data_IF_491276445846
#
_entry.id   IF_491276445846
#
_cell.length_a   1.000
_cell.length_b   1.000
_cell.length_c   1.000
_cell.angle_alpha   90.00
_cell.angle_beta   90.00
_cell.angle_gamma   90.00
#
_symmetry.space_group_name_H-M   'P 1'
#
loop_
_entity.id
_entity.type
_entity.pdbx_description
1 polymer ?
#
# COMPACT_ATOMS: atom_id res chain seq x y z
N UNK A 1 39.29 20.85 -14.35
CA UNK A 1 38.53 21.13 -14.12
C UNK A 1 37.75 20.68 -15.35
N UNK A 2 37.54 19.89 -15.73
CA UNK A 2 36.93 19.74 -17.17
C UNK A 2 35.44 19.90 -16.80
N UNK A 3 35.40 21.07 -17.88
CA UNK A 3 33.85 21.62 -18.02
C UNK A 3 33.31 20.74 -19.25
N UNK A 4 32.34 19.95 -18.81
CA UNK A 4 31.33 18.95 -19.65
C UNK A 4 30.24 20.24 -20.57
N UNK A 5 30.05 20.39 -21.46
CA UNK A 5 29.30 20.85 -22.00
C UNK A 5 27.47 20.16 -21.97
N UNK A 6 26.83 20.87 -20.77
CA UNK A 6 25.67 20.48 -20.98
C UNK A 6 24.19 21.33 -21.97
N UNK A 7 23.52 20.76 -22.40
CA UNK A 7 22.38 21.04 -22.65
C UNK A 7 21.12 21.14 -21.75
N UNK A 8 21.04 22.68 -21.72
CA UNK A 8 19.32 22.83 -20.94
C UNK A 8 18.09 22.13 -21.25
N UNK A 9 17.92 21.49 -21.06
CA UNK A 9 16.45 21.05 -21.68
C UNK A 9 15.05 21.85 -21.52
N UNK A 10 14.43 22.09 -22.18
CA UNK A 10 13.60 23.22 -22.86
C UNK A 10 12.56 22.99 -21.68
N UNK A 11 12.41 21.69 -21.75
CA UNK A 11 10.81 21.23 -20.94
C UNK A 11 11.15 21.44 -19.59
N UNK A 12 12.67 21.99 -18.82
CA UNK A 12 12.89 22.12 -17.55
C UNK A 12 12.17 23.65 -17.06
N UNK A 13 11.75 24.14 -18.32
CA UNK A 13 11.13 25.41 -18.02
C UNK A 13 9.56 25.68 -18.43
N UNK A 14 9.10 24.67 -19.01
CA UNK A 14 7.77 24.45 -19.26
C UNK A 14 6.86 24.26 -17.86
N UNK A 15 5.64 24.89 -17.37
CA UNK A 15 4.79 24.80 -16.83
C UNK A 15 4.24 23.83 -16.72
N UNK A 16 4.18 23.77 -17.97
CA UNK A 16 2.57 22.28 -18.24
C UNK A 16 2.79 20.74 -17.14
N UNK A 17 4.05 21.02 -16.57
CA UNK A 17 4.12 19.24 -15.55
C UNK A 17 3.73 19.93 -14.37
N UNK A 18 3.18 18.55 -13.45
CA UNK A 18 2.70 19.28 -11.75
C UNK A 18 4.43 19.52 -11.24
N UNK A 19 5.24 18.78 -11.53
CA UNK A 19 6.33 18.98 -11.05
C UNK A 19 7.42 20.52 -11.05
N UNK A 20 7.09 20.90 -12.07
CA UNK A 20 7.79 22.28 -12.82
C UNK A 20 6.59 23.49 -12.25
N UNK A 21 5.25 23.38 -11.99
CA UNK A 21 4.72 23.95 -11.44
C UNK A 21 4.59 24.37 -9.76
N UNK A 22 5.05 23.18 -9.07
CA UNK A 22 5.34 23.21 -7.42
C UNK A 22 6.67 24.12 -7.65
N UNK A 23 7.83 23.56 -8.62
CA UNK A 23 9.33 23.91 -8.17
C UNK A 23 8.92 25.16 -8.47
N UNK A 24 8.64 25.52 -9.94
CA UNK A 24 9.33 27.46 -10.22
C UNK A 24 7.75 28.34 -10.01
N UNK A 25 6.69 27.81 -9.45
CA UNK A 25 5.50 28.51 -8.58
C UNK A 25 5.25 28.80 -7.28
N UNK A 26 5.35 27.91 -6.76
CA UNK A 26 4.99 27.29 -5.35
C UNK A 26 5.64 27.46 -4.46
N UNK A 27 6.72 27.10 -5.00
CA UNK A 27 7.99 26.92 -3.99
C UNK A 27 8.65 28.25 -3.31
N UNK A 28 8.63 29.19 -4.58
CA UNK A 28 9.26 30.55 -4.55
C UNK A 28 8.54 31.22 -3.80
N UNK A 29 6.81 31.36 -3.79
CA UNK A 29 5.82 32.12 -2.79
C UNK A 29 6.06 31.51 -1.36
N UNK A 30 6.13 30.05 -1.31
CA UNK A 30 6.32 30.25 -0.05
C UNK A 30 7.54 29.94 0.10
N UNK A 31 8.52 30.71 0.11
CA UNK A 31 9.79 31.18 0.55
C UNK A 31 9.91 32.68 0.83
N UNK A 32 9.09 33.36 -0.09
CA UNK A 32 8.86 34.46 0.68
C UNK A 32 7.99 34.56 1.78
N UNK A 33 7.31 33.93 1.70
CA UNK A 33 6.46 34.06 3.43
C UNK A 33 7.33 33.04 4.51
N UNK A 34 8.01 32.10 4.22
CA UNK A 34 8.91 31.71 5.34
C UNK A 34 10.16 31.15 4.38
N UNK A 35 11.17 32.18 4.57
CA UNK A 35 12.53 31.99 3.71
C UNK A 35 13.50 31.13 4.58
N UNK A 36 13.20 30.26 5.65
CA UNK A 36 13.87 28.60 6.24
C UNK A 36 12.73 27.73 5.64
N UNK A 37 11.92 27.67 4.74
CA UNK A 37 10.72 26.84 4.25
C UNK A 37 11.77 25.79 3.81
N UNK A 38 12.47 25.88 2.82
CA UNK A 38 13.47 24.56 2.25
C UNK A 38 14.42 23.97 3.54
N UNK A 39 14.95 24.51 4.09
CA UNK A 39 15.80 23.82 5.09
C UNK A 39 15.01 23.46 6.40
N UNK A 40 13.86 23.71 6.94
CA UNK A 40 12.23 23.05 7.51
C UNK A 40 12.19 22.08 6.95
N UNK A 41 12.13 21.77 5.07
CA UNK A 41 11.55 20.73 4.62
C UNK A 41 12.77 19.61 4.62
N UNK A 42 13.43 20.23 4.35
CA UNK A 42 15.02 19.14 4.53
C UNK A 42 15.12 18.20 5.73
N UNK A 43 15.32 19.15 7.08
CA UNK A 43 15.05 18.23 8.03
C UNK A 43 14.06 17.39 8.71
N UNK A 44 12.81 17.85 8.18
CA UNK A 44 11.72 16.70 8.54
C UNK A 44 11.57 15.93 7.49
N UNK A 45 12.09 15.86 6.21
CA UNK A 45 12.27 14.45 5.39
C UNK A 45 13.44 13.83 5.79
N UNK A 46 14.47 14.55 6.43
CA UNK A 46 15.71 13.54 7.27
C UNK A 46 15.05 12.78 8.37
N UNK A 47 13.93 13.64 9.07
CA UNK A 47 13.41 12.69 10.49
C UNK A 47 12.31 12.05 9.67
N UNK A 48 11.57 11.90 8.92
CA UNK A 48 10.96 10.97 8.51
C UNK A 48 11.52 9.86 7.81
N UNK A 49 12.69 9.86 7.30
CA UNK A 49 13.53 8.84 6.78
C UNK A 49 14.09 7.88 7.62
N UNK A 50 14.42 8.55 8.43
CA UNK A 50 15.29 8.28 10.05
C UNK A 50 14.10 7.03 10.68
N UNK A 51 12.73 8.20 10.79
CA UNK A 51 11.37 7.38 11.98
C UNK A 51 11.17 5.71 10.93
N UNK A 52 11.06 6.31 9.34
CA UNK A 52 10.81 5.01 8.33
C UNK A 52 11.74 3.87 8.24
N UNK A 53 12.62 3.84 8.72
CA UNK A 53 13.89 3.12 8.73
C UNK A 53 14.07 1.93 10.23
N UNK A 54 13.40 3.44 11.40
CA UNK A 54 13.19 2.83 12.71
C UNK A 54 12.16 1.65 12.59
N UNK A 55 10.88 1.93 12.35
CA UNK A 55 9.54 1.12 11.95
C UNK A 55 10.77 0.05 11.11
N UNK A 56 10.70 -0.20 9.99
CA UNK A 56 11.10 -1.05 9.14
C UNK A 56 11.99 -2.16 10.15
N UNK A 57 12.71 -1.54 10.53
CA UNK A 57 13.72 -2.47 11.79
C UNK A 57 12.80 -3.17 13.00
N UNK A 58 12.09 -2.53 13.25
CA UNK A 58 10.78 -3.54 14.55
C UNK A 58 10.55 -4.12 13.88
N UNK A 59 9.94 -3.55 12.85
CA UNK A 59 8.49 -4.58 11.74
C UNK A 59 9.35 -6.04 11.36
N UNK A 60 11.01 -5.66 10.91
CA UNK A 60 11.52 -7.14 10.77
C UNK A 60 11.47 -8.12 11.93
N UNK A 61 11.86 -7.23 12.84
CA UNK A 61 11.91 -8.04 14.34
C UNK A 61 10.84 -8.72 14.98
N UNK A 62 9.80 -7.61 15.06
CA UNK A 62 8.45 -8.55 15.04
C UNK A 62 7.68 -9.46 14.18
N UNK A 63 8.42 -9.94 12.89
CA UNK A 63 8.06 -10.43 11.98
C UNK A 63 8.36 -11.88 12.63
N UNK A 64 9.81 -12.03 13.02
CA UNK A 64 10.25 -12.48 13.21
C UNK A 64 9.74 -13.85 14.69
N UNK A 65 8.86 -13.22 15.38
CA UNK A 65 8.10 -13.83 16.48
C UNK A 65 6.73 -14.03 16.47
N UNK A 66 6.11 -13.03 15.30
CA UNK A 66 4.81 -13.19 14.82
C UNK A 66 4.38 -13.81 14.00
N UNK A 67 5.10 -14.15 12.67
CA UNK A 67 5.39 -15.02 11.98
C UNK A 67 5.29 -16.49 11.44
N UNK A 68 4.96 -17.14 11.17
CA UNK A 68 5.26 -18.48 11.15
C UNK A 68 5.04 -18.89 9.90
N UNK A 69 6.31 -19.54 8.88
CA UNK A 69 5.55 -20.32 7.46
C UNK A 69 5.66 -22.21 7.73
N UNK A 70 4.66 -22.54 6.74
CA UNK A 70 4.48 -23.77 6.43
C UNK A 70 3.74 -23.69 5.43
N UNK A 71 4.58 -25.29 4.62
CA UNK A 71 4.08 -25.45 3.38
C UNK A 71 3.03 -24.14 2.47
N UNK A 72 3.75 -23.34 2.15
CA UNK A 72 3.53 -22.03 1.64
C UNK A 72 2.72 -21.30 1.70
N UNK A 73 2.21 -21.35 3.03
CA UNK A 73 1.36 -20.61 3.79
C UNK A 73 1.72 -19.43 5.21
N UNK A 74 1.70 -18.48 5.06
CA UNK A 74 2.29 -17.87 6.04
C UNK A 74 1.11 -17.39 7.24
N UNK A 75 1.68 -17.73 8.08
CA UNK A 75 0.52 -17.24 9.18
C UNK A 75 1.10 -16.68 10.52
N UNK A 76 0.42 -15.37 10.56
CA UNK A 76 0.34 -14.17 11.11
C UNK A 76 -0.42 -14.20 12.75
N UNK A 77 0.26 -14.43 13.61
CA UNK A 77 -0.17 -14.89 15.17
C UNK A 77 -0.29 -13.39 15.79
N UNK A 78 -1.56 -12.75 15.66
CA UNK A 78 -2.08 -11.67 15.93
C UNK A 78 -1.69 -11.57 17.54
N UNK A 79 -2.33 -12.44 18.48
CA UNK A 79 -2.35 -12.23 19.80
C UNK A 79 -0.84 -12.31 20.20
N UNK A 80 0.39 -12.54 19.33
CA UNK A 80 1.67 -12.63 19.53
C UNK A 80 2.29 -10.76 19.31
N UNK A 81 1.56 -10.44 18.82
CA UNK A 81 2.05 -8.72 18.28
C UNK A 81 2.11 -8.07 20.31
N UNK A 82 3.02 -7.45 20.63
CA UNK A 82 3.24 -7.37 21.93
C UNK A 82 2.22 -5.69 21.75
N UNK A 83 1.52 -5.61 23.25
CA UNK A 83 0.47 -4.52 23.27
C UNK A 83 1.47 -3.29 22.90
N UNK A 84 2.48 -2.79 23.16
CA UNK A 84 3.72 -1.74 22.96
C UNK A 84 3.44 -1.44 21.34
N UNK A 85 2.85 -1.77 20.58
CA UNK A 85 2.91 -1.89 19.42
C UNK A 85 1.05 -1.71 18.87
N UNK A 86 0.84 -0.28 17.79
CA UNK A 86 -0.76 -0.30 17.54
C UNK A 86 -0.95 -1.27 16.82
N UNK A 87 -1.68 -2.15 17.13
CA UNK A 87 -2.15 -3.58 16.70
C UNK A 87 -2.35 -3.36 14.64
N UNK A 88 -3.37 -2.40 14.62
CA UNK A 88 -3.89 -2.36 13.16
C UNK A 88 -2.71 -1.79 12.44
N UNK A 89 -1.79 -1.21 12.91
CA UNK A 89 -0.35 -0.65 12.27
C UNK A 89 0.23 -1.63 11.68
N UNK A 90 0.63 -2.14 12.78
CA UNK A 90 1.09 -3.88 13.24
C UNK A 90 0.79 -4.40 11.77
N UNK A 91 -0.35 -4.62 11.93
CA UNK A 91 -0.66 -5.61 10.74
C UNK A 91 -0.71 -5.41 9.55
N UNK A 92 -1.05 -4.07 8.72
CA UNK A 92 -0.64 -3.33 8.25
C UNK A 92 0.77 -3.08 7.68
N UNK A 93 1.23 -3.19 8.05
CA UNK A 93 3.34 -2.83 7.75
C UNK A 93 3.45 -4.61 7.39
N UNK A 94 2.98 -5.27 8.24
CA UNK A 94 3.58 -6.97 8.08
C UNK A 94 2.82 -7.20 6.77
N UNK A 95 1.62 -6.88 6.37
CA UNK A 95 0.90 -7.54 4.79
C UNK A 95 1.26 -6.76 3.99
N UNK A 96 1.60 -5.36 4.14
CA UNK A 96 1.76 -4.49 3.28
C UNK A 96 2.76 -4.35 2.26
N UNK A 97 4.07 -4.45 3.60
CA UNK A 97 5.34 -4.55 2.81
C UNK A 97 5.64 -5.94 2.02
N UNK A 98 5.33 -7.01 2.58
CA UNK A 98 5.59 -7.83 1.80
C UNK A 98 5.13 -8.56 1.18
N UNK A 99 3.69 -8.54 1.34
CA UNK A 99 2.39 -9.07 0.25
C UNK A 99 1.48 -8.47 -0.68
N UNK A 100 1.77 -6.92 -0.52
CA UNK A 100 1.35 -5.88 -1.36
C UNK A 100 -0.39 -5.75 -0.88
N UNK A 101 -0.95 -5.92 0.36
CA UNK A 101 -2.08 -5.49 0.54
C UNK A 101 -1.94 -3.97 0.74
N UNK A 102 -3.06 -3.55 0.21
CA UNK A 102 -3.23 -1.74 -0.16
C UNK A 102 -4.39 -1.67 1.97
N UNK A 103 -4.02 -0.18 2.25
CA UNK A 103 -4.76 0.24 3.38
C UNK A 103 -5.87 -0.16 3.51
N UNK A 104 -6.74 0.28 2.60
CA UNK A 104 -8.58 -0.12 2.53
C UNK A 104 -8.44 -1.44 2.93
N UNK A 105 -7.88 -2.56 2.38
CA UNK A 105 -7.92 -3.94 2.66
C UNK A 105 -7.25 -4.16 4.01
N UNK A 106 -6.49 -3.48 4.65
CA UNK A 106 -6.14 -4.18 5.84
C UNK A 106 -6.87 -3.60 6.85
N UNK A 107 -7.57 -2.50 6.51
CA UNK A 107 -8.54 -1.62 7.53
C UNK A 107 -9.80 -2.52 7.65
N UNK A 108 -10.31 -3.11 6.54
CA UNK A 108 -11.03 -4.21 6.41
C UNK A 108 -11.12 -5.33 7.34
N UNK A 109 -9.88 -5.65 6.98
CA UNK A 109 -8.74 -7.42 7.45
C UNK A 109 -9.50 -6.89 9.10
N UNK A 110 -8.34 -5.92 9.68
CA UNK A 110 -8.58 -5.42 10.84
C UNK A 110 -9.84 -5.54 11.71
N UNK A 111 -10.96 -4.80 10.98
CA UNK A 111 -12.36 -5.22 11.96
C UNK A 111 -12.78 -6.32 11.71
N UNK A 112 -12.58 -7.22 10.73
CA UNK A 112 -12.95 -8.84 10.68
C UNK A 112 -12.30 -9.99 11.75
N UNK A 113 -11.12 -9.14 11.96
CA UNK A 113 -10.55 -9.62 13.64
C UNK A 113 -11.45 -9.48 14.50
N UNK A 114 -11.57 -8.45 14.40
CA UNK A 114 -12.02 -7.62 15.47
C UNK A 114 -13.81 -8.12 16.18
N UNK A 115 -14.11 -8.33 15.17
CA UNK A 115 -15.42 -9.00 14.88
C UNK A 115 -15.32 -10.34 14.48
N UNK A 116 -14.36 -11.33 14.85
CA UNK A 116 -13.71 -12.17 15.28
C UNK A 116 -14.62 -13.11 13.74
N UNK A 117 -14.81 -13.13 12.67
CA UNK A 117 -14.90 -13.22 11.07
C UNK A 117 -14.20 -14.04 10.42
N UNK A 118 -14.02 -15.21 11.19
CA UNK A 118 -13.47 -16.38 10.78
C UNK A 118 -14.02 -16.66 9.80
N UNK A 119 -12.90 -17.33 8.50
CA UNK A 119 -13.08 -17.95 7.00
C UNK A 119 -13.32 -16.51 6.27
N UNK A 120 -13.19 -15.37 6.43
CA UNK A 120 -13.48 -14.18 5.72
C UNK A 120 -11.83 -13.86 4.87
N UNK A 121 -12.26 -13.53 3.65
CA UNK A 121 -11.13 -13.96 2.91
C UNK A 121 -11.05 -11.97 2.10
N UNK A 122 -9.68 -11.76 1.96
CA UNK A 122 -9.36 -10.64 1.67
C UNK A 122 -8.26 -10.69 0.52
N UNK A 123 -7.98 -9.49 -0.56
CA UNK A 123 -7.34 -10.19 -1.95
C UNK A 123 -6.10 -9.03 -2.23
N UNK A 124 -4.89 -9.48 -2.23
CA UNK A 124 -3.96 -7.91 -2.89
C UNK A 124 -3.86 -9.28 -4.41
N UNK A 125 -3.00 -8.48 -5.71
CA UNK A 125 -2.40 -8.66 -6.53
C UNK A 125 -1.92 -10.49 -6.95
N UNK A 126 -1.23 -10.86 -5.82
CA UNK A 126 -0.79 -12.56 -5.95
C UNK A 126 -1.12 -13.36 -4.14
N UNK A 127 -1.52 -12.02 -3.59
CA UNK A 127 -1.69 -13.10 -2.12
C UNK A 127 -3.01 -13.35 -1.43
N UNK A 128 -3.95 -13.98 -0.92
CA UNK A 128 -4.87 -13.85 -0.25
C UNK A 128 -4.72 -14.43 1.25
N UNK A 129 -5.46 -13.48 1.97
CA UNK A 129 -5.42 -13.25 3.39
C UNK A 129 -6.66 -13.60 3.83
N UNK A 130 -6.71 -14.87 4.51
CA UNK A 130 -7.81 -15.79 4.83
C UNK A 130 -7.72 -15.41 6.86
N UNK A 131 -8.53 -14.71 7.34
CA UNK A 131 -9.04 -14.44 8.93
C UNK A 131 -9.55 -15.93 9.56
N UNK A 132 -8.66 -16.48 10.56
CA UNK A 132 -9.08 -17.53 11.30
C UNK A 132 -8.52 -17.55 12.63
N UNK A 133 -9.66 -17.83 13.52
CA UNK A 133 -9.59 -17.54 15.10
C UNK A 133 -8.51 -16.61 15.50
N UNK A 134 -8.61 -15.85 15.05
CA UNK A 134 -7.52 -14.70 15.26
C UNK A 134 -6.33 -14.54 14.67
N UNK A 135 -6.24 -15.36 14.18
CA UNK A 135 -5.11 -15.46 13.12
C UNK A 135 -5.11 -14.80 11.47
N UNK A 136 -4.31 -14.25 10.82
CA UNK A 136 -4.23 -14.31 9.65
C UNK A 136 -3.00 -15.34 8.52
N UNK A 137 -3.91 -15.83 7.48
CA UNK A 137 -3.57 -16.87 7.08
C UNK A 137 -3.21 -16.31 5.70
N UNK A 138 -1.89 -16.02 5.22
CA UNK A 138 -1.45 -15.62 4.13
C UNK A 138 -0.91 -16.76 2.88
N UNK A 139 -1.61 -16.87 1.52
CA UNK A 139 -1.63 -17.57 1.11
C UNK A 139 -0.93 -17.08 -0.43
N UNK A 140 -0.32 -17.63 -1.55
CA UNK A 140 0.17 -17.10 -2.62
C UNK A 140 -1.11 -17.50 -3.23
N UNK A 141 -2.02 -16.52 -4.56
CA UNK A 141 -3.00 -17.07 -5.29
C UNK A 141 -2.21 -17.94 -6.53
N UNK A 142 -2.92 -19.39 -6.22
CA UNK A 142 -2.33 -20.65 -7.58
C UNK A 142 -2.90 -19.81 -9.05
N UNK A 143 -2.08 -20.38 -9.72
CA UNK A 143 -2.54 -20.72 -11.40
C UNK A 143 -3.58 -21.16 -11.20
N UNK A 144 -4.82 -20.71 -11.63
CA UNK A 144 -6.03 -21.33 -11.62
C UNK A 144 -7.12 -20.68 -10.65
N UNK A 145 -6.86 -19.90 -9.88
CA UNK A 145 -7.73 -19.21 -9.30
C UNK A 145 -8.03 -17.70 -9.96
N UNK A 146 -7.27 -17.50 -11.17
CA UNK A 146 -7.68 -16.50 -11.87
C UNK A 146 -9.19 -16.52 -12.73
N UNK A 147 -9.94 -16.47 -12.10
CA UNK A 147 -11.28 -16.34 -13.24
C UNK A 147 -11.44 -15.27 -13.92
N UNK A 148 -11.18 -16.18 -15.58
CA UNK A 148 -11.65 -15.45 -16.47
C UNK A 148 -13.24 -14.95 -17.04
N UNK A 149 -13.58 -14.10 -16.84
CA UNK A 149 -15.26 -14.12 -17.03
C UNK A 149 -15.51 -13.41 -18.18
N UNK A 150 -16.09 -14.30 -19.08
CA UNK A 150 -16.71 -13.21 -20.11
C UNK A 150 -17.88 -12.43 -19.89
N UNK A 151 -17.98 -11.46 -20.00
CA UNK A 151 -18.86 -10.60 -19.87
C UNK A 151 -20.20 -10.19 -21.34
N UNK A 152 -21.18 -10.56 -21.59
CA UNK A 152 -22.01 -9.94 -22.18
C UNK A 152 -22.35 -8.79 -22.01
N UNK A 153 -22.76 -7.48 -23.14
CA UNK A 153 -23.26 -6.54 -23.26
C UNK A 153 -24.61 -6.69 -22.44
N UNK A 154 -24.82 -5.63 -21.41
CA UNK A 154 -25.89 -5.43 -20.78
C UNK A 154 -26.24 -6.79 -19.62
N UNK A 155 -24.91 -7.23 -18.88
CA UNK A 155 -24.84 -7.84 -18.01
C UNK A 155 -24.81 -7.39 -16.55
N UNK A 156 -25.64 -7.07 -15.70
CA UNK A 156 -25.48 -6.64 -14.39
C UNK A 156 -24.66 -6.81 -13.15
N UNK A 157 -24.64 -8.35 -13.27
CA UNK A 157 -24.03 -8.95 -12.19
C UNK A 157 -23.18 -10.41 -13.15
N UNK A 158 -21.72 -10.46 -12.60
CA UNK A 158 -21.43 -12.18 -12.66
C UNK A 158 -20.58 -12.58 -11.21
N UNK A 159 -19.93 -13.84 -11.54
CA UNK A 159 -19.32 -14.38 -10.59
C UNK A 159 -17.98 -14.68 -11.04
N UNK A 160 -16.76 -14.51 -10.08
CA UNK A 160 -15.94 -15.22 -10.51
C UNK A 160 -15.22 -15.67 -9.50
N UNK A 161 -14.77 -16.60 -9.30
CA UNK A 161 -14.67 -17.55 -7.59
C UNK A 161 -15.75 -17.17 -6.59
N UNK A 162 -14.86 -16.83 -5.85
CA UNK A 162 -16.21 -16.03 -4.26
C UNK A 162 -15.82 -14.76 -4.73
N UNK A 163 -16.27 -14.43 -5.55
CA UNK A 163 -16.74 -12.81 -6.35
C UNK A 163 -17.27 -12.55 -6.94
N UNK A 164 -18.20 -10.79 -6.36
CA UNK A 164 -19.72 -10.79 -7.19
C UNK A 164 -18.95 -9.48 -7.85
N UNK A 165 -18.67 -9.87 -9.34
CA UNK A 165 -18.74 -8.73 -10.05
C UNK A 165 -20.18 -7.84 -10.48
N UNK A 166 -19.87 -6.29 -10.58
CA UNK A 166 -20.88 -5.30 -10.90
C UNK A 166 -20.80 -5.25 -11.61
N UNK A 167 -21.44 -4.40 -12.65
CA UNK A 167 -20.88 -3.72 -13.78
C UNK A 167 -22.34 -2.99 -14.10
N UNK A 168 -22.08 -1.37 -14.36
CA UNK A 168 -22.90 -0.25 -14.60
C UNK A 168 -22.22 0.44 -15.87
N UNK A 169 -23.05 0.50 -16.76
CA UNK A 169 -22.92 1.01 -18.11
C UNK A 169 -22.51 2.62 -17.75
N UNK A 170 -21.16 3.09 -18.27
CA UNK A 170 -21.46 4.46 -18.50
C UNK A 170 -21.33 5.07 -19.84
N UNK A 171 -21.14 6.17 -19.78
CA UNK A 171 -21.43 7.04 -21.04
C UNK A 171 -20.13 7.54 -21.38
N UNK A 172 -19.28 6.92 -21.80
CA UNK A 172 -17.50 7.58 -21.81
C UNK A 172 -17.69 8.51 -23.13
N UNK A 173 -17.96 10.18 -22.21
CA UNK A 173 -17.29 11.38 -23.15
C UNK A 173 -15.62 10.98 -23.53
N UNK A 174 -16.33 11.30 -24.82
CA UNK A 174 -14.73 11.91 -25.52
C UNK A 174 -14.34 12.80 -25.74
#
# INVERSE_FOLDING_TARGET
QNRIPFREDSSNRSTKYLRNKIRLGLIPRIREINPKFTDLMRRNIERLTDTQLFIEAAVAHMREEVVTQADGIATIHVERIEAAYPRNFAVYELLSSQYGFKGDVCDALCRALSEAATGRRFYAREYVATVDRGRILVERIAPGDACEVTVEQGTQRSYCGNMVLYFEACDIDD
#
